data_IF_264092920129
#
_entry.id   IF_264092920129
#
_cell.length_a   1.000
_cell.length_b   1.000
_cell.length_c   1.000
_cell.angle_alpha   90.00
_cell.angle_beta   90.00
_cell.angle_gamma   90.00
#
_symmetry.space_group_name_H-M   'P 1'
#
loop_
_entity.id
_entity.type
_entity.pdbx_description
1 polymer ?
#
# COMPACT_ATOMS: atom_id res chain seq x y z
N UNK A 1 -2.78 12.82 -9.59
CA UNK A 1 -3.90 13.41 -10.39
C UNK A 1 -5.01 13.34 -9.59
N UNK A 2 -5.88 14.14 -9.95
CA UNK A 2 -7.36 13.99 -9.82
C UNK A 2 -8.42 14.29 -10.67
N UNK A 3 -9.48 13.56 -10.99
CA UNK A 3 -10.39 13.54 -11.96
C UNK A 3 -11.54 13.38 -11.14
N UNK A 4 -12.80 13.88 -11.53
CA UNK A 4 -14.06 13.75 -10.86
C UNK A 4 -14.77 12.68 -11.81
N UNK A 5 -14.62 11.75 -12.99
CA UNK A 5 -14.55 11.10 -13.37
C UNK A 5 -13.16 10.23 -14.43
N UNK A 6 -12.63 9.49 -13.73
CA UNK A 6 -11.54 8.60 -14.59
C UNK A 6 -12.12 8.16 -15.82
N UNK A 7 -13.74 7.54 -15.39
CA UNK A 7 -13.48 6.58 -17.11
C UNK A 7 -13.94 7.50 -18.16
N UNK A 8 -14.46 9.03 -17.68
CA UNK A 8 -14.46 9.84 -19.06
C UNK A 8 -13.39 10.53 -19.63
N UNK A 9 -11.91 10.37 -18.46
CA UNK A 9 -11.11 11.32 -18.20
C UNK A 9 -11.49 12.87 -18.26
N UNK A 10 -12.39 13.27 -17.57
CA UNK A 10 -13.38 14.34 -17.19
C UNK A 10 -11.77 15.13 -16.39
N UNK A 11 -11.73 16.43 -15.88
CA UNK A 11 -11.23 17.48 -15.23
C UNK A 11 -10.09 16.57 -14.76
N UNK A 12 -8.89 16.02 -15.79
CA UNK A 12 -8.23 15.48 -15.21
C UNK A 12 -6.80 16.70 -14.89
N UNK A 13 -6.35 16.98 -13.90
CA UNK A 13 -5.35 17.52 -13.36
C UNK A 13 -4.11 16.40 -12.60
N UNK A 14 -3.19 16.62 -12.85
CA UNK A 14 -2.19 16.35 -12.68
C UNK A 14 -1.15 17.64 -12.00
N UNK A 15 -0.99 16.97 -10.76
CA UNK A 15 0.10 17.79 -9.96
C UNK A 15 1.44 17.43 -9.59
N UNK A 16 2.75 18.13 -9.72
CA UNK A 16 3.66 17.64 -9.63
C UNK A 16 4.31 16.93 -7.88
N UNK A 17 4.54 16.07 -8.12
CA UNK A 17 4.86 16.14 -6.59
C UNK A 17 6.20 17.19 -6.01
N UNK A 18 5.92 17.18 -4.55
CA UNK A 18 7.41 18.08 -3.92
C UNK A 18 8.64 17.72 -3.94
N UNK A 19 10.00 18.24 -4.28
CA UNK A 19 10.66 17.31 -4.30
C UNK A 19 10.93 17.03 -3.41
N UNK A 20 10.55 16.66 -2.13
CA UNK A 20 11.04 15.53 -0.56
C UNK A 20 9.79 14.58 -0.66
N UNK A 21 8.80 14.61 -1.28
CA UNK A 21 8.01 14.04 -1.41
C UNK A 21 8.11 13.00 -2.76
N UNK A 22 9.26 13.25 -3.87
CA UNK A 22 9.44 12.23 -4.44
C UNK A 22 10.53 11.02 -4.66
N UNK A 23 10.25 10.19 -5.40
CA UNK A 23 11.91 9.16 -5.13
C UNK A 23 11.29 8.11 -4.08
N UNK A 24 9.97 8.38 -3.20
CA UNK A 24 9.87 7.18 -2.04
C UNK A 24 9.68 5.43 -3.06
N UNK A 25 9.74 4.75 -2.15
CA UNK A 25 9.86 3.30 -2.49
C UNK A 25 8.23 2.57 -2.74
N UNK A 26 7.70 3.39 -2.05
CA UNK A 26 6.49 3.05 -1.73
C UNK A 26 5.18 4.20 -1.15
N UNK A 27 4.30 4.48 -1.88
CA UNK A 27 3.11 5.51 -1.60
C UNK A 27 2.12 4.83 -0.91
N UNK A 28 1.73 5.55 -0.18
CA UNK A 28 0.34 5.14 0.56
C UNK A 28 -0.74 6.14 0.91
N UNK A 29 -1.72 6.03 1.07
CA UNK A 29 -2.58 7.44 1.47
C UNK A 29 -3.42 6.65 2.86
N UNK A 30 -3.43 6.98 4.18
CA UNK A 30 -4.48 6.00 4.70
C UNK A 30 -5.90 7.38 5.28
N UNK A 31 -6.38 6.75 6.09
CA UNK A 31 -7.96 6.81 7.27
C UNK A 31 -7.84 8.20 7.40
N UNK A 32 -6.45 8.51 8.41
CA UNK A 32 -6.17 9.72 8.69
C UNK A 32 -6.15 11.27 7.82
N UNK A 33 -6.55 11.33 6.50
CA UNK A 33 -6.36 12.72 5.69
C UNK A 33 -4.54 12.72 5.33
N UNK A 34 -3.84 11.56 5.50
CA UNK A 34 -2.16 11.74 5.63
C UNK A 34 -2.00 11.01 4.20
N UNK A 35 -0.90 11.03 3.83
CA UNK A 35 -0.04 10.47 2.64
C UNK A 35 1.06 9.79 3.26
N UNK A 36 1.69 8.56 3.12
CA UNK A 36 2.66 7.91 4.05
C UNK A 36 3.83 7.32 2.37
N UNK A 37 5.01 8.16 2.88
CA UNK A 37 6.04 8.17 1.27
C UNK A 37 7.06 6.98 2.07
N UNK A 38 7.12 5.87 1.75
CA UNK A 38 7.82 4.87 2.70
C UNK A 38 9.70 4.88 1.56
N UNK A 39 10.25 5.10 2.31
CA UNK A 39 12.19 5.06 1.35
C UNK A 39 12.92 4.93 2.57
N UNK A 40 13.39 3.75 1.87
CA UNK A 40 14.72 2.39 3.31
C UNK A 40 13.79 2.39 4.22
N UNK A 41 14.39 2.35 5.37
CA UNK A 41 13.84 2.13 6.96
C UNK A 41 12.96 3.40 7.31
N UNK A 42 12.67 4.52 6.79
CA UNK A 42 12.00 5.41 7.46
C UNK A 42 10.66 5.69 6.43
N UNK A 43 9.97 6.73 7.01
CA UNK A 43 8.61 6.80 6.09
C UNK A 43 8.63 8.75 6.83
N UNK A 44 7.69 9.27 5.52
CA UNK A 44 7.70 11.07 5.45
C UNK A 44 6.34 10.74 5.63
N UNK A 45 5.46 11.26 6.34
CA UNK A 45 4.10 11.39 6.44
C UNK A 45 4.00 12.68 6.19
N UNK A 46 2.81 13.58 4.80
CA UNK A 46 2.14 14.21 5.12
C UNK A 46 1.06 14.58 4.25
N UNK A 47 0.24 15.70 4.42
CA UNK A 47 -0.92 16.25 4.23
C UNK A 47 -1.07 16.71 2.83
N UNK A 48 0.10 16.96 2.17
CA UNK A 48 -0.01 17.37 0.91
C UNK A 48 1.00 17.59 0.16
N UNK A 49 1.35 16.28 -0.93
CA UNK A 49 2.53 15.73 -1.62
C UNK A 49 3.20 16.67 -2.41
N UNK A 50 2.23 18.01 -2.86
CA UNK A 50 2.49 18.53 -4.08
C UNK A 50 3.26 20.29 -3.37
N UNK A 51 3.52 19.95 -1.87
CA UNK A 51 3.74 21.29 -0.81
C UNK A 51 4.59 20.66 0.16
N UNK A 52 4.67 19.35 0.39
CA UNK A 52 5.51 18.63 1.65
C UNK A 52 5.34 19.49 3.04
N UNK A 53 3.43 19.67 2.71
CA UNK A 53 3.16 20.14 3.76
C UNK A 53 2.48 19.47 5.37
N UNK A 54 2.79 20.36 6.04
CA UNK A 54 2.61 19.00 7.74
C UNK A 54 3.71 18.23 7.73
N UNK A 55 4.75 17.90 6.75
CA UNK A 55 5.93 16.74 7.13
C UNK A 55 6.58 16.63 8.31
N UNK A 56 6.74 15.52 8.64
CA UNK A 56 7.30 15.03 9.61
C UNK A 56 7.87 13.41 9.23
N UNK A 57 8.83 13.16 9.61
CA UNK A 57 9.86 11.72 9.32
C UNK A 57 10.19 11.01 10.17
N UNK A 58 9.46 9.73 10.09
CA UNK A 58 9.66 8.80 11.54
C UNK A 58 10.51 7.53 10.70
N UNK A 59 11.48 7.04 11.32
CA UNK A 59 11.76 5.69 11.31
C UNK A 59 10.55 4.63 11.62
N UNK A 60 10.70 3.58 10.71
CA UNK A 60 9.78 2.64 10.73
C UNK A 60 10.32 1.81 11.97
N UNK A 61 9.60 0.87 12.64
CA UNK A 61 9.81 0.35 13.04
C UNK A 61 10.66 -1.09 12.72
N UNK A 62 11.57 -1.84 13.58
CA UNK A 62 12.10 -2.90 13.08
C UNK A 62 11.26 -4.07 11.95
N UNK A 63 10.50 -4.50 12.89
CA UNK A 63 9.46 -5.28 12.26
C UNK A 63 8.63 -4.66 10.30
N UNK A 64 8.42 -3.40 10.71
CA UNK A 64 7.91 -3.07 9.60
C UNK A 64 8.99 -2.17 8.40
N UNK A 65 10.36 -2.78 8.63
CA UNK A 65 11.03 -2.13 7.88
C UNK A 65 11.37 -3.78 6.39
N UNK A 66 11.71 -3.26 5.74
CA UNK A 66 12.53 -4.63 3.93
C UNK A 66 10.86 -5.01 3.80
N UNK A 67 10.05 -4.73 3.98
CA UNK A 67 8.21 -4.98 3.08
C UNK A 67 8.73 -4.67 1.82
N UNK A 68 8.41 -5.58 1.04
CA UNK A 68 8.10 -5.65 -0.43
C UNK A 68 7.36 -5.12 -1.04
N UNK A 69 5.52 -5.08 -0.28
CA UNK A 69 4.79 -4.14 -0.70
C UNK A 69 4.50 -3.40 0.47
N UNK A 70 3.60 -1.89 0.16
CA UNK A 70 3.24 -1.24 1.45
C UNK A 70 1.64 -1.24 0.99
N UNK A 71 0.99 -1.19 2.13
CA UNK A 71 -0.55 -0.98 1.54
C UNK A 71 -1.32 -0.25 3.05
N UNK A 72 -2.97 0.50 2.60
CA UNK A 72 -3.67 0.47 4.09
C UNK A 72 -4.72 0.12 3.62
N UNK A 73 -5.95 -0.57 4.21
CA UNK A 73 -6.70 -0.45 4.45
C UNK A 73 -7.55 -0.51 5.66
N UNK A 74 -8.69 0.13 5.91
CA UNK A 74 -9.08 0.33 7.48
C UNK A 74 -8.69 1.04 8.00
N UNK A 75 -8.24 0.21 9.36
CA UNK A 75 -7.18 0.66 10.57
C UNK A 75 -5.97 0.11 10.49
N UNK A 76 -5.40 -0.33 9.60
CA UNK A 76 -4.12 -0.73 9.42
C UNK A 76 -3.48 -0.57 8.22
N UNK A 77 -1.92 -0.81 8.60
CA UNK A 77 -0.92 -0.85 7.69
C UNK A 77 -1.07 -2.59 7.85
N UNK A 78 -0.55 -2.39 6.24
CA UNK A 78 -0.08 -3.90 5.99
C UNK A 78 0.79 -4.29 4.78
N UNK A 79 1.99 -5.11 5.29
CA UNK A 79 2.79 -5.14 4.99
C UNK A 79 3.71 -6.56 4.90
N UNK A 80 3.81 -6.70 3.20
CA UNK A 80 3.79 -7.90 2.51
C UNK A 80 5.34 -8.14 2.40
N UNK A 81 5.76 -9.33 2.73
CA UNK A 81 7.41 -10.07 2.50
C UNK A 81 7.04 -11.34 1.85
N UNK A 82 7.22 -10.74 0.57
CA UNK A 82 7.41 -11.92 -0.39
C UNK A 82 8.10 -13.33 -0.17
N UNK A 83 9.07 -13.06 -0.14
CA UNK A 83 10.19 -13.87 0.15
C UNK A 83 9.66 -14.96 1.24
N UNK A 84 9.32 -14.46 2.40
CA UNK A 84 8.64 -15.51 3.69
C UNK A 84 7.53 -15.37 3.73
N UNK A 85 6.85 -15.01 2.66
CA UNK A 85 5.44 -15.66 2.42
C UNK A 85 4.50 -15.24 3.45
N UNK A 86 4.98 -14.55 3.66
CA UNK A 86 4.08 -13.51 4.97
C UNK A 86 3.88 -12.07 4.89
N UNK A 87 2.31 -11.29 5.68
CA UNK A 87 1.72 -10.25 5.83
C UNK A 87 1.83 -9.63 7.30
N UNK A 88 2.82 -8.57 7.79
CA UNK A 88 2.19 -7.72 8.56
C UNK A 88 1.10 -7.29 8.79
N UNK A 89 0.19 -6.78 9.53
CA UNK A 89 -0.62 -6.04 9.84
C UNK A 89 -0.50 -5.27 11.05
N UNK A 90 -0.37 -3.61 10.77
CA UNK A 90 -0.41 -2.63 12.69
C UNK A 90 -0.81 -1.64 12.37
N UNK A 91 -1.53 -1.04 13.22
CA UNK A 91 -1.84 0.56 13.20
C UNK A 91 -1.14 1.78 12.95
N UNK A 92 0.29 1.22 13.70
CA UNK A 92 1.12 2.53 12.88
C UNK A 92 2.51 1.56 13.38
N UNK A 93 2.94 1.54 11.87
CA UNK A 93 4.67 1.33 11.59
C UNK A 93 5.59 1.79 12.20
N UNK A 94 5.70 3.38 12.87
CA UNK A 94 6.62 3.13 13.91
C UNK A 94 7.01 2.64 15.06
N UNK A 95 5.97 2.21 15.76
CA UNK A 95 5.71 1.42 16.76
C UNK A 95 5.22 0.16 16.90
N UNK A 96 5.11 -0.49 15.51
CA UNK A 96 4.45 -2.13 15.73
C UNK A 96 3.11 -2.06 16.78
N UNK A 97 2.52 -1.00 16.24
CA UNK A 97 1.27 -1.09 17.35
C UNK A 97 0.15 -2.16 17.25
N UNK A 98 -0.08 -2.95 18.04
CA UNK A 98 -1.53 -3.85 17.85
C UNK A 98 -1.15 -4.73 16.76
N UNK A 99 -0.04 -5.18 16.49
CA UNK A 99 0.64 -5.90 15.23
C UNK A 99 0.71 -7.28 15.26
N UNK A 100 0.05 -7.66 14.15
CA UNK A 100 0.02 -9.04 14.23
C UNK A 100 0.90 -9.83 12.42
N UNK A 101 1.90 -10.62 12.50
CA UNK A 101 1.91 -11.23 10.87
C UNK A 101 1.23 -12.39 11.00
N UNK A 102 0.95 -13.07 9.86
CA UNK A 102 0.14 -13.65 8.94
C UNK A 102 0.61 -14.41 8.15
N UNK A 103 0.56 -15.94 7.58
CA UNK A 103 0.80 -16.55 6.66
C UNK A 103 -0.21 -16.08 5.30
N UNK A 104 0.67 -15.56 3.91
CA UNK A 104 0.16 -15.36 2.91
C UNK A 104 -0.72 -16.70 2.93
N UNK A 105 -1.64 -16.84 2.31
CA UNK A 105 -2.51 -17.48 1.39
C UNK A 105 -1.82 -17.85 -0.44
N UNK A 106 -1.28 -18.92 -0.68
CA UNK A 106 -0.68 -19.11 -1.70
C UNK A 106 -1.36 -18.36 -2.85
N UNK A 107 -2.53 -17.96 -3.24
CA UNK A 107 -3.17 -17.38 -4.49
C UNK A 107 -2.61 -16.09 -4.03
N UNK A 108 -2.59 -15.56 -2.82
CA UNK A 108 -2.22 -13.88 -2.72
C UNK A 108 -0.72 -13.92 -2.80
N UNK A 109 -0.07 -15.13 -2.86
CA UNK A 109 1.50 -14.24 -3.50
C UNK A 109 1.81 -14.04 -4.60
N UNK A 110 3.11 -13.57 -4.59
CA UNK A 110 3.69 -13.11 -6.17
C UNK A 110 3.05 -11.89 -6.81
N UNK A 111 1.99 -10.98 -6.40
CA UNK A 111 1.54 -9.64 -6.71
C UNK A 111 2.94 -8.88 -7.04
N UNK A 112 2.36 -8.05 -7.76
CA UNK A 112 3.58 -6.99 -8.32
C UNK A 112 3.00 -5.66 -7.94
N UNK A 113 2.21 -5.24 -7.41
CA UNK A 113 1.20 -4.33 -6.75
C UNK A 113 0.31 -4.61 -6.05
N UNK A 114 0.36 -4.24 -5.05
CA UNK A 114 -0.70 -4.63 -3.51
C UNK A 114 -1.39 -3.18 -3.25
N UNK A 115 -3.05 -3.19 -2.96
CA UNK A 115 -3.49 -1.79 -2.55
C UNK A 115 -4.46 -2.15 -1.93
N UNK A 116 -5.43 -1.49 -1.07
CA UNK A 116 -6.17 -1.75 -0.45
C UNK A 116 -7.59 -0.33 -0.39
N UNK A 117 -8.86 -0.90 -0.81
CA UNK A 117 -10.02 -0.06 -0.59
C UNK A 117 -11.50 -0.41 0.37
N UNK A 118 -11.44 0.18 1.08
CA UNK A 118 -12.19 -0.50 2.32
C UNK A 118 -12.29 -1.54 2.84
N UNK A 119 -13.10 -2.44 2.42
CA UNK A 119 -12.83 -3.65 3.37
C UNK A 119 -12.10 -4.86 2.35
N UNK A 120 -11.31 -4.50 0.62
CA UNK A 120 -10.67 -5.25 0.26
C UNK A 120 -9.43 -4.93 0.03
N UNK A 121 -8.65 -5.86 -0.50
CA UNK A 121 -7.58 -5.56 -1.00
C UNK A 121 -7.60 -6.10 -2.49
N UNK A 122 -6.48 -5.57 -3.10
CA UNK A 122 -6.63 -5.94 -4.45
C UNK A 122 -4.78 -5.56 -4.61
N UNK A 123 -4.64 -6.74 -5.51
CA UNK A 123 -3.29 -6.97 -6.00
C UNK A 123 -3.20 -7.50 -7.61
N UNK A 124 -1.90 -7.28 -8.70
CA UNK A 124 -1.99 -7.11 -9.94
C UNK A 124 -1.09 -8.14 -9.43
N UNK A 125 -1.29 -9.76 -10.04
CA UNK A 125 -0.15 -10.61 -10.68
C UNK A 125 -0.05 -10.72 -11.97
N UNK A 126 1.25 -11.85 -12.03
CA UNK A 126 1.60 -12.33 -13.64
C UNK A 126 0.58 -12.80 -13.83
N UNK A 127 0.34 -13.09 -15.18
CA UNK A 127 -0.55 -14.57 -15.83
C UNK A 127 -0.56 -14.60 -17.18
N UNK A 128 -0.17 -16.12 -17.55
CA UNK A 128 0.74 -16.41 -18.67
C UNK A 128 1.74 -15.78 -18.97
N UNK A 129 2.56 -15.80 -20.27
CA UNK A 129 3.72 -15.06 -20.48
C UNK A 129 3.61 -13.75 -20.60
N UNK A 130 2.36 -12.91 -20.76
CA UNK A 130 2.30 -11.28 -21.20
C UNK A 130 1.16 -10.78 -20.86
N UNK A 131 0.11 -11.62 -19.74
CA UNK A 131 -0.60 -11.32 -19.65
C UNK A 131 -0.48 -10.62 -17.62
N UNK A 132 -1.45 -9.54 -17.68
CA UNK A 132 -1.92 -9.40 -15.55
C UNK A 132 -3.24 -10.08 -15.42
N UNK A 133 -3.24 -10.39 -14.01
CA UNK A 133 -4.58 -10.45 -13.66
C UNK A 133 -4.60 -9.97 -12.67
N UNK A 134 -6.06 -9.28 -12.65
CA UNK A 134 -6.54 -8.80 -11.50
C UNK A 134 -7.06 -9.32 -10.54
N UNK A 135 -6.71 -9.22 -8.77
CA UNK A 135 -6.85 -10.20 -7.40
C UNK A 135 -7.67 -9.19 -7.03
N UNK A 136 -8.59 -9.72 -6.10
CA UNK A 136 -9.39 -9.12 -5.20
C UNK A 136 -9.51 -10.38 -4.19
N UNK A 137 -9.33 -10.00 -2.53
CA UNK A 137 -9.60 -10.43 -1.39
C UNK A 137 -9.89 -9.81 -0.03
N UNK A 138 -11.05 -10.42 0.60
CA UNK A 138 -11.14 -9.54 1.59
C UNK A 138 -10.35 -10.15 2.96
N UNK A 139 -9.01 -11.22 2.76
CA UNK A 139 -7.92 -11.74 3.84
C UNK A 139 -7.00 -11.96 3.10
N UNK A 140 -5.74 -11.76 3.10
CA UNK A 140 -4.74 -12.50 2.38
C UNK A 140 -4.60 -13.68 2.94
N UNK A 141 -4.98 -13.94 4.13
CA UNK A 141 -4.85 -15.24 5.16
C UNK A 141 -4.91 -16.42 4.58
N UNK A 142 -6.71 -16.16 4.26
CA UNK A 142 -7.38 -17.00 4.05
C UNK A 142 -7.79 -16.94 2.83
N UNK A 143 -7.60 -16.19 1.87
CA UNK A 143 -8.17 -15.72 0.86
C UNK A 143 -9.89 -15.63 0.29
N UNK A 144 -10.68 -14.95 1.31
CA UNK A 144 -12.12 -14.54 1.54
C UNK A 144 -12.20 -13.89 0.59
N UNK A 145 -13.98 -13.74 0.14
CA UNK A 145 -14.51 -13.09 -1.19
C UNK A 145 -13.16 -13.07 -2.34
N UNK A 146 -12.73 -13.80 -2.73
CA UNK A 146 -11.93 -13.88 -3.87
C UNK A 146 -12.15 -13.92 -4.90
N UNK A 147 -12.00 -12.80 -5.84
CA UNK A 147 -12.38 -12.42 -6.98
C UNK A 147 -11.30 -12.50 -8.04
N UNK A 148 -11.21 -12.99 -9.21
CA UNK A 148 -10.40 -13.11 -10.55
C UNK A 148 -11.27 -11.80 -12.10
N UNK A 149 -10.53 -10.84 -12.18
CA UNK A 149 -10.59 -10.12 -13.49
C UNK A 149 -9.67 -9.97 -14.40
#
# INVERSE_FOLDING_TARGET
MRSTNFNKGEDINIFTLHPSCRDGDHYLAYKDDYFYIIKGNSYRRVTNMNKDEGAVVYSLHPNCQGGDHYLSSGDYFYIIYQNRGVYRRTKNMNQDEESEEFTLHPNCKNGLYYFGIVKYYYFVKPHDEWGLQYYRSSNFNKDEDSETF
#
